data_IF_091621505957
#
_entry.id   IF_091621505957
#
_cell.length_a   1.000
_cell.length_b   1.000
_cell.length_c   1.000
_cell.angle_alpha   90.00
_cell.angle_beta   90.00
_cell.angle_gamma   90.00
#
_symmetry.space_group_name_H-M   'P 1'
#
loop_
_entity.id
_entity.type
_entity.pdbx_description
1 polymer ?
#
# COMPACT_ATOMS: atom_id res chain seq x y z
N UNK A 1 5.13 -6.77 -6.44
CA UNK A 1 5.16 -8.00 -5.35
C UNK A 1 6.73 -8.61 -4.34
N UNK A 2 6.39 -8.95 -3.93
CA UNK A 2 7.52 -9.56 -3.02
C UNK A 2 7.62 -10.56 -3.53
N UNK A 3 8.97 -10.91 -4.12
CA UNK A 3 9.27 -12.17 -4.66
C UNK A 3 9.71 -13.85 -3.91
N UNK A 4 10.29 -12.91 -3.12
CA UNK A 4 11.17 -14.22 -1.92
C UNK A 4 10.22 -14.59 -0.99
N UNK A 5 9.12 -14.23 -1.14
CA UNK A 5 8.00 -14.76 0.45
C UNK A 5 8.43 -14.63 1.70
N UNK A 6 9.65 -14.37 1.94
CA UNK A 6 10.18 -14.91 3.54
C UNK A 6 10.22 -13.38 4.07
N UNK A 7 10.16 -13.70 5.57
CA UNK A 7 10.14 -12.16 6.25
C UNK A 7 11.29 -12.87 7.53
N UNK A 8 12.55 -13.96 7.04
CA UNK A 8 13.30 -14.44 8.03
C UNK A 8 14.60 -12.92 8.40
N UNK A 9 14.63 -12.13 7.30
CA UNK A 9 15.51 -11.05 7.63
C UNK A 9 15.10 -9.66 8.22
N UNK A 10 13.37 -9.78 8.44
CA UNK A 10 12.85 -7.92 8.86
C UNK A 10 12.99 -7.99 10.11
N UNK A 11 13.14 -8.92 10.98
CA UNK A 11 13.07 -8.27 12.31
C UNK A 11 15.00 -8.42 12.97
N UNK A 12 15.81 -8.80 11.91
CA UNK A 12 17.56 -8.09 12.33
C UNK A 12 17.41 -6.84 11.07
N UNK A 13 16.26 -6.44 10.29
CA UNK A 13 16.75 -5.39 9.44
C UNK A 13 16.17 -3.99 10.08
N UNK A 14 14.93 -4.91 10.50
CA UNK A 14 14.20 -3.56 12.09
C UNK A 14 15.41 -2.88 13.07
N UNK A 15 15.92 -3.84 14.16
CA UNK A 15 16.85 -3.99 14.96
C UNK A 15 17.82 -2.94 14.22
N UNK A 16 18.80 -2.83 13.06
CA UNK A 16 19.55 -2.42 12.88
C UNK A 16 19.45 -0.93 12.45
N UNK A 17 18.19 -0.74 11.68
CA UNK A 17 17.58 0.73 11.12
C UNK A 17 17.23 1.67 12.41
N UNK A 18 16.92 0.92 13.44
CA UNK A 18 16.74 1.85 14.41
C UNK A 18 17.34 3.24 15.12
N UNK A 19 18.63 3.13 14.71
CA UNK A 19 19.53 4.38 14.95
C UNK A 19 19.89 5.35 13.53
N UNK A 20 18.95 4.94 12.83
CA UNK A 20 19.24 5.55 11.61
C UNK A 20 18.15 6.55 10.92
N UNK A 21 18.40 7.43 9.64
CA UNK A 21 17.58 7.74 8.96
C UNK A 21 16.27 7.88 9.15
N UNK A 22 15.99 6.42 9.10
CA UNK A 22 15.00 5.66 8.61
C UNK A 22 14.03 5.11 9.89
N UNK A 23 14.55 5.95 11.02
CA UNK A 23 14.31 5.38 12.56
C UNK A 23 12.55 5.68 12.80
N UNK A 24 11.76 6.82 12.21
CA UNK A 24 10.74 6.82 12.30
C UNK A 24 9.52 5.77 10.96
N UNK A 25 10.20 5.11 10.29
CA UNK A 25 9.21 4.38 8.98
C UNK A 25 9.67 3.19 10.03
N UNK A 26 10.79 2.80 10.67
CA UNK A 26 10.83 1.41 11.34
C UNK A 26 10.07 1.88 12.26
N UNK A 27 9.59 2.63 13.34
CA UNK A 27 9.06 2.36 14.40
C UNK A 27 7.34 2.31 13.67
N UNK A 28 6.76 2.78 12.83
CA UNK A 28 5.59 2.34 12.13
C UNK A 28 5.68 0.71 11.41
N UNK A 29 6.57 0.33 11.11
CA UNK A 29 6.64 -0.98 10.52
C UNK A 29 6.42 -1.77 11.69
N UNK A 30 7.28 -1.76 13.15
CA UNK A 30 7.02 -2.34 14.29
C UNK A 30 5.71 -2.33 14.27
N UNK A 31 5.05 -1.25 14.65
CA UNK A 31 3.20 -1.15 15.03
C UNK A 31 2.53 -1.93 14.29
N UNK A 32 2.95 -2.41 13.18
CA UNK A 32 2.13 -3.13 12.07
C UNK A 32 2.81 -4.19 11.68
N UNK A 33 4.02 -4.72 12.56
CA UNK A 33 4.55 -5.64 12.39
C UNK A 33 3.96 -7.03 11.80
N UNK A 34 2.86 -7.34 12.63
CA UNK A 34 1.98 -8.51 11.65
C UNK A 34 1.58 -8.60 10.56
N UNK A 35 1.02 -7.37 10.25
CA UNK A 35 0.24 -6.75 8.73
C UNK A 35 2.14 -6.93 7.99
N UNK A 36 2.75 -6.41 8.33
CA UNK A 36 3.91 -5.94 7.21
C UNK A 36 4.38 -8.30 6.91
N UNK A 37 4.65 -8.77 7.85
CA UNK A 37 4.95 -9.98 8.38
C UNK A 37 4.42 -10.93 7.25
N UNK A 38 2.89 -10.58 7.11
CA UNK A 38 1.92 -10.94 6.34
C UNK A 38 1.80 -10.29 4.93
N UNK A 39 2.37 -9.25 4.39
CA UNK A 39 2.23 -8.98 3.39
C UNK A 39 3.77 -9.19 2.16
N UNK A 40 4.56 -9.78 3.76
CA UNK A 40 5.75 -10.83 2.63
C UNK A 40 5.27 -12.19 2.30
N UNK A 41 4.38 -12.44 3.35
CA UNK A 41 5.22 -14.15 3.19
C UNK A 41 3.12 -14.44 2.53
N UNK A 42 2.04 -13.53 2.82
CA UNK A 42 1.01 -14.20 1.96
C UNK A 42 1.12 -14.65 0.70
N UNK A 43 0.41 -15.45 0.22
CA UNK A 43 0.19 -15.53 -1.50
C UNK A 43 -0.51 -14.57 -2.39
N UNK A 44 -1.42 -13.88 -1.37
CA UNK A 44 -1.93 -12.73 -2.06
C UNK A 44 -1.33 -11.33 -1.82
N UNK A 45 -1.43 -10.80 -2.97
CA UNK A 45 -0.68 -9.53 -3.37
C UNK A 45 -2.05 -8.38 -3.24
N UNK A 46 -1.84 -7.39 -2.38
CA UNK A 46 -2.62 -6.30 -2.27
C UNK A 46 -2.28 -5.17 -3.63
N UNK A 47 -1.83 -5.84 -4.90
CA UNK A 47 -1.73 -5.18 -6.42
C UNK A 47 -2.61 -5.10 -6.83
N UNK A 48 -3.83 -5.43 -7.08
CA UNK A 48 -4.95 -5.42 -7.16
C UNK A 48 -5.58 -4.05 -6.53
N UNK A 49 -5.71 -4.17 -5.57
CA UNK A 49 -6.53 -2.75 -4.49
C UNK A 49 -5.45 -2.21 -4.82
N UNK A 50 -4.23 -1.76 -4.57
CA UNK A 50 -3.42 -0.65 -4.72
C UNK A 50 -3.65 0.07 -6.60
N UNK A 51 -4.34 -0.77 -7.43
CA UNK A 51 -4.10 -1.03 -8.83
C UNK A 51 -5.21 0.14 -8.76
N UNK A 52 -6.42 -0.52 -8.36
CA UNK A 52 -8.10 0.05 -8.45
C UNK A 52 -8.15 1.45 -8.05
N UNK A 53 -6.82 1.39 -6.98
CA UNK A 53 -6.56 2.82 -5.61
C UNK A 53 -5.96 3.94 -7.07
N UNK A 54 -4.90 3.39 -7.53
CA UNK A 54 -4.31 4.24 -8.41
C UNK A 54 -5.13 4.74 -9.50
N UNK A 55 -5.77 3.96 -10.41
CA UNK A 55 -7.05 4.46 -11.35
C UNK A 55 -8.09 5.26 -10.64
N UNK A 56 -8.15 5.13 -9.64
CA UNK A 56 -9.85 6.45 -8.81
C UNK A 56 -8.37 7.54 -8.84
N UNK A 57 -7.92 7.04 -8.05
CA UNK A 57 -6.98 8.60 -7.76
C UNK A 57 -6.36 9.44 -8.90
N UNK A 58 -6.14 8.67 -10.04
CA UNK A 58 -6.00 9.43 -11.39
C UNK A 58 -7.10 9.96 -11.77
N UNK A 59 -8.14 9.27 -11.97
CA UNK A 59 -9.42 9.72 -12.36
C UNK A 59 -9.89 11.31 -11.52
N UNK A 60 -9.65 11.25 -10.44
CA UNK A 60 -9.96 11.95 -9.74
C UNK A 60 -8.86 13.58 -9.96
N UNK A 61 -7.52 12.99 -10.23
CA UNK A 61 -6.40 14.06 -10.39
C UNK A 61 -6.83 14.78 -11.90
N UNK A 62 -7.49 14.15 -12.93
CA UNK A 62 -7.75 14.33 -14.36
C UNK A 62 -9.05 15.28 -14.39
N UNK A 63 -9.44 15.02 -13.55
CA UNK A 63 -11.41 15.96 -12.99
C UNK A 63 -10.88 17.39 -12.04
N UNK A 64 -9.44 17.76 -11.76
CA UNK A 64 -9.08 18.52 -10.65
C UNK A 64 -9.94 18.60 -9.91
N UNK A 65 -9.99 17.56 -8.89
CA UNK A 65 -10.82 17.25 -7.34
C UNK A 65 -12.50 17.68 -7.97
N UNK A 66 -13.03 18.04 -8.94
CA UNK A 66 -14.25 18.12 -9.02
C UNK A 66 -15.60 17.07 -8.83
N UNK A 67 -14.61 15.82 -9.25
CA UNK A 67 -14.99 14.34 -9.40
C UNK A 67 -15.85 14.44 -7.89
N UNK A 68 -17.01 14.51 -7.71
CA UNK A 68 -17.59 14.07 -6.98
C UNK A 68 -18.57 12.91 -6.71
N UNK A 69 -18.73 12.21 -5.79
CA UNK A 69 -19.30 10.17 -5.77
C UNK A 69 -20.07 9.66 -7.03
N UNK A 70 -21.22 10.61 -7.49
CA UNK A 70 -21.56 10.98 -9.03
C UNK A 70 -20.94 10.49 -10.07
N UNK A 71 -19.98 11.37 -9.98
CA UNK A 71 -19.15 11.57 -11.39
C UNK A 71 -18.29 10.49 -11.28
N UNK A 72 -17.65 9.87 -9.70
CA UNK A 72 -16.35 9.50 -9.77
C UNK A 72 -17.17 7.95 -10.41
N UNK A 73 -18.39 7.45 -9.75
CA UNK A 73 -19.10 5.89 -10.25
C UNK A 73 -19.51 6.25 -11.35
N UNK A 74 -19.89 6.94 -12.41
CA UNK A 74 -20.11 7.14 -13.96
C UNK A 74 -18.89 6.96 -14.44
N UNK A 75 -18.13 6.91 -14.23
CA UNK A 75 -16.20 6.75 -14.85
C UNK A 75 -15.70 5.79 -14.31
N UNK A 76 -15.92 5.24 -13.40
CA UNK A 76 -15.17 3.96 -12.39
C UNK A 76 -16.17 2.63 -12.96
N UNK A 77 -17.20 2.70 -12.86
CA UNK A 77 -17.93 1.49 -12.19
C UNK A 77 -18.74 1.28 -13.99
N UNK A 78 -19.22 2.85 -14.70
CA UNK A 78 -20.00 3.01 -16.11
C UNK A 78 -21.58 2.71 -15.93
N UNK A 79 -22.17 3.13 -14.64
CA UNK A 79 -23.28 3.14 -14.42
C UNK A 79 -23.42 4.56 -15.00
N UNK A 80 -24.82 4.53 -15.97
CA UNK A 80 -24.98 6.50 -16.82
C UNK A 80 -26.21 6.03 -16.14
#
# INVERSE_FOLDING_TARGET
MIRSKSATRLDGWIAMSKGSLVSPFVNGVEKDLAAVRNAIVSPWSNGQTEGQITRLKLIKRQMYGRAKLDLLQARVVGVI
#
